data_IF_010112986013
#
_entry.id   IF_010112986013
#
_cell.length_a   1.000
_cell.length_b   1.000
_cell.length_c   1.000
_cell.angle_alpha   90.00
_cell.angle_beta   90.00
_cell.angle_gamma   90.00
#
_symmetry.space_group_name_H-M   'P 1'
#
loop_
_entity.id
_entity.type
_entity.pdbx_description
1 polymer ?
#
# COMPACT_ATOMS: atom_id res chain seq x y z
N UNK A 1 29.44 49.34 21.76
CA UNK A 1 28.85 48.17 21.89
C UNK A 1 28.57 46.93 22.65
N UNK A 2 27.72 46.88 23.76
CA UNK A 2 27.83 45.66 24.54
C UNK A 2 27.17 44.57 23.79
N UNK A 3 28.25 43.48 23.31
CA UNK A 3 28.32 42.03 23.03
C UNK A 3 27.68 41.47 24.16
N UNK A 4 25.76 41.19 23.84
CA UNK A 4 24.47 40.69 24.95
C UNK A 4 25.55 39.19 24.99
N UNK A 5 26.03 38.60 26.00
CA UNK A 5 26.53 37.37 26.00
C UNK A 5 25.60 36.20 26.57
N UNK A 6 25.03 35.32 25.47
CA UNK A 6 24.37 34.93 25.87
C UNK A 6 23.98 33.58 26.81
N UNK A 7 24.09 33.14 27.93
CA UNK A 7 24.52 32.54 28.95
C UNK A 7 24.36 31.06 28.60
N UNK A 8 25.21 30.02 28.93
CA UNK A 8 25.07 28.50 28.59
C UNK A 8 23.92 27.85 29.04
N UNK A 9 23.22 28.64 30.28
CA UNK A 9 21.78 28.02 29.71
C UNK A 9 21.24 28.16 29.19
N UNK A 10 21.28 29.12 28.20
CA UNK A 10 19.93 29.52 27.51
C UNK A 10 20.73 28.91 26.15
N UNK A 11 21.77 28.41 25.58
CA UNK A 11 21.83 27.86 24.84
C UNK A 11 21.65 26.07 24.97
N UNK A 12 21.71 25.92 26.09
CA UNK A 12 21.29 24.15 26.51
C UNK A 12 19.71 24.14 26.10
N UNK A 13 19.19 25.22 26.91
CA UNK A 13 17.88 25.21 26.69
C UNK A 13 17.24 25.43 24.93
N UNK A 14 17.85 25.95 24.25
CA UNK A 14 17.89 26.19 22.88
C UNK A 14 18.15 24.54 22.02
N UNK A 15 19.25 24.03 22.44
CA UNK A 15 19.97 22.91 21.95
C UNK A 15 18.95 22.09 22.07
N UNK A 16 18.36 22.04 23.37
CA UNK A 16 17.10 21.02 23.96
C UNK A 16 16.13 20.98 23.34
N UNK A 17 15.40 21.97 23.23
CA UNK A 17 13.87 22.40 22.13
C UNK A 17 14.27 22.31 20.65
N UNK A 18 15.48 22.69 19.98
CA UNK A 18 15.69 22.03 18.70
C UNK A 18 16.06 20.16 18.92
N UNK A 19 16.84 19.18 19.93
CA UNK A 19 16.59 18.11 19.79
C UNK A 19 15.07 17.61 20.05
N UNK A 20 14.37 17.75 21.23
CA UNK A 20 12.85 17.68 21.10
C UNK A 20 11.81 18.06 19.73
N UNK A 21 12.24 19.06 19.17
CA UNK A 21 11.71 19.20 17.98
C UNK A 21 11.85 18.25 16.56
N UNK A 22 13.07 17.79 16.64
CA UNK A 22 13.35 17.09 15.91
C UNK A 22 13.47 15.94 16.04
N UNK A 23 13.39 15.32 17.40
CA UNK A 23 12.63 13.74 17.76
C UNK A 23 11.33 13.64 17.52
N UNK A 24 10.51 14.58 17.96
CA UNK A 24 9.21 15.15 16.99
C UNK A 24 8.66 14.85 15.98
N UNK A 25 9.44 15.32 14.63
CA UNK A 25 9.61 15.38 13.82
C UNK A 25 9.71 14.22 12.77
N UNK A 26 10.79 13.39 13.74
CA UNK A 26 10.75 12.02 13.21
C UNK A 26 9.99 10.87 13.29
N UNK A 27 9.24 11.52 14.45
CA UNK A 27 8.00 10.57 15.05
C UNK A 27 6.94 9.87 13.29
N UNK A 28 6.53 8.75 13.45
CA UNK A 28 5.57 8.26 12.38
C UNK A 28 4.72 7.57 13.09
N UNK A 29 3.46 8.11 12.47
CA UNK A 29 2.18 7.26 13.40
C UNK A 29 1.29 6.33 11.78
N UNK A 30 0.87 5.00 12.52
CA UNK A 30 -0.08 4.85 11.84
C UNK A 30 -0.95 5.49 11.88
N UNK A 31 -1.84 5.72 10.57
CA UNK A 31 -3.13 6.13 10.55
C UNK A 31 -4.31 5.20 9.78
N UNK A 32 -5.36 5.07 10.59
CA UNK A 32 -6.58 3.84 10.83
C UNK A 32 -7.73 4.98 10.25
N UNK A 33 -8.14 4.74 9.08
CA UNK A 33 -9.13 5.03 8.67
C UNK A 33 -10.36 4.57 7.98
N UNK A 34 -11.28 4.48 8.96
CA UNK A 34 -12.83 4.09 9.10
C UNK A 34 -13.53 4.02 8.24
N UNK A 35 -13.63 3.65 6.96
CA UNK A 35 -14.41 4.13 6.16
C UNK A 35 -16.25 4.11 6.51
N UNK A 36 -16.96 2.74 7.33
CA UNK A 36 -18.29 2.96 7.88
C UNK A 36 -18.18 4.40 8.79
N UNK A 37 -17.53 4.62 9.65
CA UNK A 37 -17.62 5.88 10.35
C UNK A 37 -17.17 6.83 9.70
N UNK A 38 -16.37 7.15 8.97
CA UNK A 38 -15.39 8.15 8.57
C UNK A 38 -14.97 9.02 9.18
N UNK A 39 -13.93 8.19 10.60
CA UNK A 39 -12.98 8.28 11.46
C UNK A 39 -11.78 8.59 11.27
N UNK A 40 -10.86 8.97 11.94
CA UNK A 40 -9.21 8.83 11.13
C UNK A 40 -8.71 8.94 12.95
N UNK A 41 -8.00 7.59 13.35
CA UNK A 41 -7.47 7.06 14.59
C UNK A 41 -6.09 6.90 13.91
N UNK A 42 -5.53 7.15 15.41
CA UNK A 42 -3.79 7.23 14.62
C UNK A 42 -3.14 6.57 16.11
N UNK A 43 -1.74 6.26 16.04
CA UNK A 43 -0.94 5.58 16.78
C UNK A 43 0.61 5.60 16.60
N UNK A 44 1.58 6.01 17.58
CA UNK A 44 2.90 6.52 17.21
C UNK A 44 3.41 4.52 16.60
N UNK A 45 3.87 4.95 15.56
CA UNK A 45 4.91 3.99 15.20
C UNK A 45 6.29 3.53 15.79
N UNK A 46 6.42 2.84 16.55
CA UNK A 46 8.28 2.78 17.53
C UNK A 46 8.90 1.82 16.07
N UNK A 47 9.80 1.82 15.54
CA UNK A 47 10.35 0.92 14.63
C UNK A 47 11.60 0.20 15.40
N UNK A 48 11.25 -1.35 15.31
CA UNK A 48 12.56 -2.03 15.76
C UNK A 48 13.56 -2.63 14.81
N UNK A 49 14.45 -2.84 14.92
CA UNK A 49 15.62 -3.39 14.20
C UNK A 49 14.72 -4.80 13.93
N UNK A 50 14.12 -5.72 14.70
CA UNK A 50 13.93 -6.76 13.36
C UNK A 50 12.97 -7.11 12.56
N UNK A 51 12.09 -5.96 12.37
CA UNK A 51 12.05 -5.64 11.38
C UNK A 51 12.71 -5.16 9.55
N UNK A 52 13.82 -5.28 9.86
CA UNK A 52 14.84 -5.06 8.42
C UNK A 52 14.93 -6.40 8.02
N UNK A 53 14.55 -7.07 8.82
CA UNK A 53 14.15 -9.01 8.07
C UNK A 53 13.34 -9.48 8.87
N UNK A 54 12.22 -9.30 8.03
CA UNK A 54 10.55 -10.32 8.09
C UNK A 54 10.23 -10.90 7.00
N UNK A 55 9.50 -11.75 7.09
CA UNK A 55 8.06 -12.14 6.33
C UNK A 55 6.68 -12.67 6.37
N UNK A 56 6.26 -12.59 5.55
CA UNK A 56 4.60 -13.09 5.98
C UNK A 56 4.44 -14.33 5.03
N UNK A 57 3.89 -15.38 5.39
CA UNK A 57 3.65 -16.61 4.39
C UNK A 57 2.99 -15.88 3.31
N UNK A 58 2.66 -16.92 2.27
CA UNK A 58 2.09 -17.17 1.28
C UNK A 58 1.46 -17.90 1.42
N UNK A 59 -0.10 -17.85 0.61
CA UNK A 59 -0.84 -19.38 0.54
C UNK A 59 -1.79 -18.89 -0.73
N UNK A 60 -1.44 -20.32 -1.49
CA UNK A 60 -2.78 -20.36 -2.88
C UNK A 60 -4.30 -20.50 -2.95
N UNK A 61 -4.53 -19.82 -1.79
CA UNK A 61 -6.03 -20.58 -1.67
C UNK A 61 -6.39 -22.31 -2.15
N UNK A 62 -8.14 -22.12 -1.50
CA UNK A 62 -8.90 -23.08 -1.90
C UNK A 62 -9.49 -23.11 -3.09
N UNK A 63 -9.53 -22.05 -3.81
CA UNK A 63 -9.87 -21.71 -5.36
C UNK A 63 -8.79 -22.58 -6.44
N UNK A 64 -9.17 -23.65 -7.12
CA UNK A 64 -8.26 -24.45 -8.02
C UNK A 64 -7.76 -23.89 -9.03
N UNK A 65 -6.87 -23.86 -9.80
CA UNK A 65 -6.10 -23.66 -10.71
C UNK A 65 -4.60 -22.56 -10.05
N UNK A 66 -3.69 -23.22 -10.75
CA UNK A 66 -2.51 -22.46 -10.87
C UNK A 66 -1.98 -22.65 -12.22
N UNK A 67 -0.68 -21.51 -12.03
CA UNK A 67 -0.09 -21.12 -13.24
C UNK A 67 1.44 -20.64 -13.07
N UNK A 68 2.26 -20.88 -13.86
CA UNK A 68 3.53 -20.64 -13.37
C UNK A 68 3.48 -19.09 -14.18
N UNK A 69 4.11 -17.88 -13.11
CA UNK A 69 4.31 -17.09 -13.76
C UNK A 69 5.80 -17.23 -15.02
N UNK A 70 5.43 -16.28 -16.23
CA UNK A 70 6.65 -16.45 -17.22
C UNK A 70 8.04 -15.57 -16.06
N UNK A 71 8.76 -16.37 -16.14
CA UNK A 71 10.14 -15.67 -15.74
C UNK A 71 11.41 -15.61 -16.17
N UNK A 72 11.24 -15.55 -17.62
CA UNK A 72 11.67 -15.32 -18.54
C UNK A 72 11.58 -13.26 -18.39
N UNK A 73 12.75 -12.61 -18.71
CA UNK A 73 12.97 -11.43 -19.62
C UNK A 73 11.94 -10.72 -20.79
N UNK A 74 11.19 -10.28 -21.05
CA UNK A 74 10.72 -9.83 -21.78
C UNK A 74 11.78 -9.53 -23.06
N UNK A 75 11.56 -9.23 -24.28
CA UNK A 75 12.46 -8.71 -25.50
C UNK A 75 13.04 -7.87 -25.36
N UNK A 76 14.04 -7.10 -25.60
CA UNK A 76 14.00 -5.64 -25.74
C UNK A 76 13.25 -4.70 -26.36
N UNK A 77 12.26 -5.29 -27.83
CA UNK A 77 11.75 -4.70 -28.46
C UNK A 77 10.59 -4.23 -27.48
N UNK A 78 10.55 -4.83 -26.71
CA UNK A 78 8.96 -4.62 -26.23
C UNK A 78 9.31 -3.44 -24.83
N UNK A 79 10.31 -2.46 -25.05
CA UNK A 79 11.04 -2.08 -24.06
C UNK A 79 10.32 -0.20 -24.62
N UNK A 80 9.87 0.55 -23.82
CA UNK A 80 9.75 2.14 -24.40
C UNK A 80 10.58 2.99 -23.27
N UNK A 81 11.67 3.16 -23.51
CA UNK A 81 12.39 3.97 -22.29
C UNK A 81 12.99 2.76 -21.05
N UNK A 82 12.57 3.07 -19.88
CA UNK A 82 13.41 1.78 -19.56
C UNK A 82 12.09 1.23 -18.68
N UNK A 83 10.75 1.17 -19.23
CA UNK A 83 9.50 0.12 -18.75
C UNK A 83 9.09 -0.18 -20.31
N UNK A 84 8.69 -1.51 -20.15
CA UNK A 84 8.00 -2.31 -21.17
C UNK A 84 6.84 -1.88 -21.19
N UNK A 85 5.96 -1.50 -22.61
CA UNK A 85 4.80 -1.59 -22.90
C UNK A 85 3.82 -2.30 -22.37
N UNK A 86 2.48 -1.31 -21.91
CA UNK A 86 1.75 -2.76 -21.29
C UNK A 86 0.92 -3.17 -22.27
N UNK A 87 1.40 -4.70 -21.51
CA UNK A 87 0.58 -5.92 -22.47
C UNK A 87 -0.56 -6.60 -21.39
N UNK A 88 -1.60 -7.10 -21.68
CA UNK A 88 -2.79 -7.77 -21.29
C UNK A 88 -1.83 -8.75 -20.26
N UNK A 89 -2.25 -8.88 -19.24
CA UNK A 89 -1.86 -10.23 -18.79
C UNK A 89 -2.31 -11.65 -18.76
N UNK A 90 -3.75 -11.76 -19.78
CA UNK A 90 -4.51 -12.95 -20.42
C UNK A 90 -3.08 -13.60 -21.42
N UNK A 91 -2.49 -12.73 -22.14
CA UNK A 91 -1.84 -13.38 -23.21
C UNK A 91 -0.60 -13.90 -22.61
N UNK A 92 -0.52 -13.88 -21.47
CA UNK A 92 0.93 -14.50 -20.82
C UNK A 92 -0.01 -15.82 -19.64
N UNK A 93 -0.56 -15.30 -19.17
CA UNK A 93 -0.77 -15.95 -17.54
C UNK A 93 -2.54 -16.15 -18.09
N UNK A 94 -3.22 -17.07 -17.11
CA UNK A 94 -4.60 -17.51 -16.74
C UNK A 94 -4.58 -16.19 -15.63
N UNK A 95 -5.46 -15.38 -15.91
CA UNK A 95 -5.36 -14.05 -14.60
C UNK A 95 -6.58 -14.60 -12.86
N UNK A 96 -7.24 -15.61 -13.33
CA UNK A 96 -7.47 -16.38 -12.68
C UNK A 96 -7.25 -17.87 -12.12
N UNK A 97 -6.09 -17.85 -12.49
CA UNK A 97 -5.26 -18.93 -11.78
C UNK A 97 -4.32 -18.24 -9.97
N UNK A 98 -4.13 -19.26 -9.54
CA UNK A 98 -3.03 -18.35 -8.29
C UNK A 98 -1.48 -18.45 -9.17
N UNK A 99 -0.33 -17.59 -9.13
CA UNK A 99 -0.89 -16.13 -8.17
C UNK A 99 -1.35 -15.26 -9.03
N UNK A 100 -1.51 -15.24 -10.24
CA UNK A 100 -2.24 -13.96 -10.80
C UNK A 100 -3.21 -13.22 -10.70
N UNK A 101 -4.01 -13.98 -9.57
CA UNK A 101 -5.54 -13.99 -9.87
C UNK A 101 -5.46 -13.23 -7.89
N UNK A 102 -4.25 -12.61 -7.64
CA UNK A 102 -3.93 -11.72 -6.21
C UNK A 102 -3.70 -10.70 -6.42
N UNK A 103 -3.92 -10.08 -7.76
CA UNK A 103 -3.67 -8.95 -8.37
C UNK A 103 -4.98 -8.44 -8.90
N UNK A 104 -5.33 -7.23 -8.05
CA UNK A 104 -6.83 -7.04 -8.06
C UNK A 104 -6.93 -5.17 -8.84
N UNK A 105 -7.48 -5.14 -9.12
CA UNK A 105 -8.25 -3.75 -9.23
C UNK A 105 -8.82 -3.31 -8.22
N UNK A 106 -8.66 -2.06 -7.46
CA UNK A 106 -8.98 -0.96 -6.34
C UNK A 106 -9.57 -0.28 -7.17
N UNK A 107 -11.46 -0.31 -6.76
CA UNK A 107 -12.05 0.77 -7.96
C UNK A 107 -13.38 1.42 -6.47
N UNK A 108 -14.10 2.21 -7.56
CA UNK A 108 -14.76 3.49 -6.23
C UNK A 108 -15.94 3.43 -6.66
N UNK A 109 -17.69 2.74 -5.95
CA UNK A 109 -18.36 3.10 -6.58
C UNK A 109 -19.20 4.47 -6.10
N UNK A 110 -19.91 4.82 -6.98
CA UNK A 110 -20.19 6.28 -7.20
C UNK A 110 -21.34 6.10 -8.14
N UNK A 111 -22.48 6.28 -7.49
CA UNK A 111 -23.67 6.87 -7.87
C UNK A 111 -24.37 4.89 -8.81
N UNK A 112 -24.08 4.20 -7.93
CA UNK A 112 -24.03 2.37 -8.37
C UNK A 112 -23.50 1.91 -9.26
N UNK A 113 -22.53 2.70 -10.05
CA UNK A 113 -21.21 2.56 -10.78
C UNK A 113 -20.06 2.22 -10.23
N UNK A 114 -19.53 1.37 -10.79
CA UNK A 114 -17.83 0.82 -10.49
C UNK A 114 -16.56 1.84 -10.82
N UNK A 115 -15.98 2.82 -10.56
CA UNK A 115 -14.99 3.41 -11.45
C UNK A 115 -13.61 2.84 -10.80
N UNK A 116 -12.87 3.23 -12.04
CA UNK A 116 -11.06 2.52 -12.10
C UNK A 116 -10.67 3.47 -11.25
N UNK A 117 -9.76 3.01 -9.98
CA UNK A 117 -9.09 3.74 -9.17
C UNK A 117 -7.19 3.48 -9.62
N UNK A 118 -7.04 2.40 -8.72
CA UNK A 118 -5.76 1.98 -8.64
C UNK A 118 -6.14 0.37 -8.77
N UNK A 119 -4.35 -0.62 -8.66
CA UNK A 119 -4.12 -1.47 -8.65
C UNK A 119 -4.03 -1.97 -6.88
N UNK A 120 -4.14 -3.34 -6.72
CA UNK A 120 -3.83 -3.66 -5.70
C UNK A 120 -3.73 -5.02 -5.82
N UNK A 121 -3.01 -5.61 -4.10
CA UNK A 121 -2.48 -7.08 -4.19
C UNK A 121 -3.03 -8.07 -2.89
N UNK A 122 -3.52 -9.30 -2.93
CA UNK A 122 -3.79 -9.42 -1.64
C UNK A 122 -2.58 -9.95 -0.91
N UNK A 123 -2.64 -9.68 0.20
CA UNK A 123 -1.21 -10.35 1.42
C UNK A 123 -1.60 -10.85 2.27
N UNK A 124 -2.72 -11.04 2.20
CA UNK A 124 -3.54 -11.96 3.56
C UNK A 124 -4.92 -12.19 3.43
N UNK A 125 -6.21 -13.07 4.30
CA UNK A 125 -6.88 -13.37 4.41
C UNK A 125 -7.47 -12.50 3.80
N UNK A 126 -8.25 -11.30 4.45
CA UNK A 126 -8.39 -10.20 4.62
C UNK A 126 -7.72 -9.10 4.03
N UNK A 127 -6.46 -9.10 3.92
CA UNK A 127 -5.63 -7.69 3.28
C UNK A 127 -4.85 -7.57 2.39
N UNK A 128 -5.13 -6.19 1.75
CA UNK A 128 -4.79 -5.78 0.32
C UNK A 128 -3.74 -4.65 0.41
N UNK A 129 -2.12 -4.54 0.01
CA UNK A 129 -1.43 -3.66 -0.18
C UNK A 129 -2.09 -2.74 -1.36
N UNK A 130 -2.06 -1.93 -1.38
CA UNK A 130 -2.04 -0.43 -2.55
C UNK A 130 -0.91 0.50 -2.41
N UNK A 131 -0.86 1.64 -2.83
CA UNK A 131 0.19 2.88 -2.61
C UNK A 131 -1.23 3.54 -1.69
N UNK A 132 -0.23 4.51 -1.31
CA UNK A 132 -0.46 5.39 -0.18
C UNK A 132 -1.73 6.69 -0.74
N UNK A 133 -0.82 7.10 -2.09
CA UNK A 133 -1.89 8.46 -3.21
C UNK A 133 -2.94 8.08 -3.38
N UNK A 134 -3.20 6.28 -3.61
CA UNK A 134 -4.75 5.73 -4.02
C UNK A 134 -5.99 6.26 -2.85
N UNK A 135 -5.62 6.49 -1.76
CA UNK A 135 -6.35 6.62 -1.04
C UNK A 135 -7.02 8.23 -0.14
N UNK A 136 -5.50 9.45 -0.49
CA UNK A 136 -5.42 10.47 -0.56
C UNK A 136 -5.39 11.41 -1.50
N UNK A 137 -6.00 12.73 -1.75
CA UNK A 137 -6.06 13.52 -2.15
C UNK A 137 -5.01 14.36 -2.88
N UNK A 138 -4.57 14.28 -4.14
CA UNK A 138 -3.30 14.95 -4.49
C UNK A 138 -2.55 15.80 -3.80
N UNK A 139 -3.81 16.90 -4.13
CA UNK A 139 -3.95 18.52 -3.94
C UNK A 139 -4.11 18.72 -2.45
N UNK A 140 -4.48 17.80 -1.58
CA UNK A 140 -3.88 18.55 -0.30
C UNK A 140 -3.62 17.10 0.30
N UNK A 141 -2.44 17.49 0.97
CA UNK A 141 -1.66 15.47 1.40
C UNK A 141 -2.52 15.22 2.74
N UNK A 142 -3.10 15.87 3.54
CA UNK A 142 -4.09 15.20 4.45
C UNK A 142 -5.20 14.97 4.68
N UNK A 143 -6.07 14.92 3.33
CA UNK A 143 -7.41 14.75 3.15
C UNK A 143 -7.83 13.67 2.48
N UNK A 144 -7.52 12.26 3.51
CA UNK A 144 -8.36 11.33 2.91
C UNK A 144 -9.31 11.11 1.69
N UNK A 145 -9.78 10.60 1.05
CA UNK A 145 -10.70 10.03 -0.21
C UNK A 145 -11.60 9.49 0.36
N UNK A 146 -12.67 10.01 0.82
CA UNK A 146 -14.18 9.79 1.39
C UNK A 146 -14.89 8.82 0.27
N UNK A 147 -14.43 7.57 0.10
CA UNK A 147 -14.97 6.84 -1.34
C UNK A 147 -15.24 5.54 -0.66
N UNK A 148 -16.07 5.18 -1.14
CA UNK A 148 -16.38 3.09 -1.35
C UNK A 148 -15.39 2.37 -2.04
N UNK A 149 -14.82 2.23 -1.18
CA UNK A 149 -13.49 0.72 -2.30
C UNK A 149 -14.23 -0.25 -2.25
N UNK A 150 -14.38 -0.84 -3.32
CA UNK A 150 -14.46 -2.39 -3.68
C UNK A 150 -12.85 -2.66 -4.24
N UNK A 151 -12.78 -4.25 -3.86
CA UNK A 151 -11.38 -5.04 -4.60
C UNK A 151 -11.94 -5.81 -5.54
N UNK A 152 -11.21 -5.71 -6.45
CA UNK A 152 -12.14 -6.77 -7.55
C UNK A 152 -10.49 -7.69 -7.71
N UNK A 153 -10.29 -8.81 -7.48
CA UNK A 153 -9.18 -9.37 -7.97
C UNK A 153 -9.79 -10.42 -9.44
N UNK A 154 -8.40 -10.92 -10.17
CA UNK A 154 -8.37 -11.11 -11.48
C UNK A 154 -9.18 -10.54 -12.45
N UNK A 155 -8.84 -9.29 -12.23
CA UNK A 155 -9.67 -8.38 -12.96
C UNK A 155 -9.29 -8.30 -14.64
N UNK A 156 -9.65 -8.08 -15.79
CA UNK A 156 -9.60 -8.38 -17.05
C UNK A 156 -10.36 -8.13 -17.77
N UNK A 157 -9.91 -6.94 -19.11
CA UNK A 157 -11.06 -6.65 -19.99
C UNK A 157 -11.77 -5.21 -19.46
N UNK A 158 -11.23 -4.82 -18.82
CA UNK A 158 -12.59 -3.72 -18.02
C UNK A 158 -14.13 -4.90 -17.38
N UNK A 159 -13.49 -5.81 -17.04
CA UNK A 159 -14.51 -7.23 -16.19
C UNK A 159 -13.79 -7.72 -14.86
N UNK A 160 -14.97 -7.96 -14.34
CA UNK A 160 -14.78 -8.89 -13.27
C UNK A 160 -15.03 -9.99 -13.75
N UNK A 161 -14.43 -11.59 -13.41
CA UNK A 161 -14.44 -12.42 -13.44
C UNK A 161 -15.45 -13.17 -12.72
N UNK A 162 -16.70 -13.41 -13.10
CA UNK A 162 -17.86 -13.83 -12.30
C UNK A 162 -17.96 -14.98 -11.52
N UNK A 163 -16.27 -15.53 -11.62
CA UNK A 163 -16.73 -16.73 -10.32
C UNK A 163 -15.60 -16.48 -8.85
N UNK A 164 -14.82 -15.33 -9.51
CA UNK A 164 -14.39 -15.01 -8.59
C UNK A 164 -14.84 -13.93 -7.35
N UNK A 165 -14.33 -13.89 -6.27
CA UNK A 165 -15.38 -13.17 -5.27
C UNK A 165 -14.34 -11.61 -4.93
N UNK A 166 -15.21 -10.68 -4.72
CA UNK A 166 -14.91 -9.25 -4.58
C UNK A 166 -14.99 -8.84 -3.28
N UNK A 167 -14.79 -8.06 -2.32
CA UNK A 167 -14.93 -7.33 -0.86
C UNK A 167 -14.51 -6.08 -1.39
N UNK A 168 -15.53 -5.31 0.05
CA UNK A 168 -15.37 -4.14 0.17
C UNK A 168 -14.43 -3.58 1.51
N UNK A 169 -13.62 -2.83 0.84
CA UNK A 169 -12.65 -1.98 2.12
C UNK A 169 -13.66 -1.49 2.71
N UNK A 170 -13.34 -1.82 4.25
CA UNK A 170 -13.54 -1.04 5.60
C UNK A 170 -12.94 -0.21 6.43
N UNK A 171 -11.49 -0.75 6.12
CA UNK A 171 -10.09 0.62 7.27
C UNK A 171 -8.79 0.33 5.98
N UNK A 172 -8.43 1.03 6.18
CA UNK A 172 -7.36 1.82 5.47
C UNK A 172 -5.96 2.04 6.45
N UNK A 173 -5.23 2.05 6.32
CA UNK A 173 -3.86 1.84 6.91
C UNK A 173 -2.58 2.60 6.39
N UNK A 174 -1.75 3.48 6.67
CA UNK A 174 -0.70 4.18 6.06
C UNK A 174 0.03 4.76 7.34
N UNK A 175 1.28 4.55 7.21
CA UNK A 175 2.45 5.36 7.94
C UNK A 175 2.76 6.48 7.66
N UNK A 176 2.70 7.87 8.33
CA UNK A 176 3.32 8.90 7.92
C UNK A 176 3.79 9.84 9.04
N UNK A 177 4.58 10.59 8.75
CA UNK A 177 5.11 11.61 9.50
C UNK A 177 3.56 12.26 9.67
N UNK A 178 3.05 13.16 10.71
CA UNK A 178 2.05 14.29 11.07
C UNK A 178 2.21 15.46 9.43
N UNK A 179 3.11 15.79 9.32
CA UNK A 179 3.33 17.19 8.06
C UNK A 179 3.63 15.94 6.62
N UNK A 180 3.76 14.56 6.27
CA UNK A 180 4.57 14.31 5.74
C UNK A 180 3.02 14.08 5.01
N UNK A 181 3.04 14.39 3.19
CA UNK A 181 2.29 13.94 2.77
C UNK A 181 2.58 12.62 2.37
N UNK A 182 1.09 11.49 1.70
CA UNK A 182 0.95 10.59 1.01
C UNK A 182 2.39 10.04 0.65
N UNK A 183 2.65 10.53 -0.36
CA UNK A 183 4.10 10.13 -0.97
C UNK A 183 5.44 10.22 -0.77
N UNK A 184 5.52 10.25 0.60
CA UNK A 184 6.51 10.40 1.32
C UNK A 184 7.15 8.47 1.63
N UNK A 185 5.83 8.25 1.77
CA UNK A 185 5.49 6.91 1.73
C UNK A 185 4.84 5.96 1.63
N UNK A 186 4.51 5.91 0.10
CA UNK A 186 3.62 5.58 -1.12
C UNK A 186 2.83 3.91 -0.68
N UNK A 187 2.53 3.74 0.58
CA UNK A 187 2.36 2.20 0.71
C UNK A 187 1.11 2.27 1.91
N UNK A 188 0.56 1.56 1.60
CA UNK A 188 -1.07 1.32 2.41
C UNK A 188 -1.62 -0.14 1.82
N UNK A 189 -2.14 -0.27 3.39
CA UNK A 189 -3.14 -1.51 3.83
C UNK A 189 -4.40 -1.32 3.91
N UNK A 190 -5.04 -2.36 2.64
CA UNK A 190 -6.60 -1.88 3.30
C UNK A 190 -7.44 -3.36 3.64
N UNK A 191 -8.19 -3.29 4.49
CA UNK A 191 -8.77 -4.66 5.41
C UNK A 191 -10.08 -4.98 4.71
N UNK A 192 -10.65 -6.05 4.62
CA UNK A 192 -11.70 -6.57 3.62
C UNK A 192 -12.99 -6.69 4.93
N UNK A 193 -13.99 -6.77 4.07
CA UNK A 193 -15.21 -6.97 5.13
C UNK A 193 -15.51 -8.68 4.67
N UNK A 194 -14.66 -9.03 4.22
CA UNK A 194 -14.74 -10.56 3.90
C UNK A 194 -13.36 -10.97 3.30
N UNK A 195 -13.13 -12.52 4.09
CA UNK A 195 -11.57 -13.10 4.02
C UNK A 195 -11.11 -13.46 2.19
N UNK A 196 -11.73 -13.01 1.54
CA UNK A 196 -11.67 -13.21 -0.10
C UNK A 196 -10.18 -14.37 -0.39
N UNK A 197 -9.32 -13.84 0.73
CA UNK A 197 -7.97 -14.39 0.63
C UNK A 197 -7.80 -15.98 0.55
N UNK A 198 -8.61 -16.70 1.64
CA UNK A 198 -8.87 -17.55 1.83
C UNK A 198 -9.13 -18.66 0.59
N UNK A 199 -10.30 -18.06 -0.13
CA UNK A 199 -10.16 -18.47 -1.64
C UNK A 199 -9.53 -18.75 -2.78
N UNK A 200 -8.92 -17.23 -2.62
CA UNK A 200 -8.01 -16.80 -3.60
C UNK A 200 -6.59 -17.42 -3.36
N UNK A 201 -6.35 -17.43 -2.23
CA UNK A 201 -4.69 -16.81 -1.97
C UNK A 201 -4.35 -15.34 -2.13
N UNK A 202 -3.16 -15.53 -1.53
CA UNK A 202 -2.29 -13.97 -1.33
C UNK A 202 -0.82 -14.05 -1.47
N UNK A 203 -0.03 -13.52 -1.80
CA UNK A 203 1.40 -13.18 -1.73
C UNK A 203 1.74 -12.88 -0.66
N UNK A 204 3.14 -13.51 0.10
CA UNK A 204 3.71 -13.10 0.73
C UNK A 204 4.79 -11.78 1.12
N UNK A 205 4.87 -11.09 1.86
CA UNK A 205 5.96 -9.92 2.03
C UNK A 205 7.26 -10.26 2.52
N UNK A 206 8.19 -9.61 1.92
CA UNK A 206 9.28 -10.03 2.74
C UNK A 206 9.84 -8.45 2.43
N UNK A 207 10.85 -8.19 3.97
CA UNK A 207 11.72 -7.25 3.91
C UNK A 207 13.12 -7.88 4.40
N UNK A 208 13.79 -7.07 3.37
CA UNK A 208 15.33 -6.77 3.62
C UNK A 208 16.16 -5.48 3.91
N UNK A 209 17.08 -5.70 4.22
CA UNK A 209 17.65 -4.58 4.87
C UNK A 209 18.63 -3.74 3.93
N UNK A 210 19.16 -4.04 2.40
CA UNK A 210 19.85 -3.85 1.89
C UNK A 210 18.93 -3.46 0.32
N UNK A 211 19.18 -2.33 -0.08
CA UNK A 211 19.12 -0.91 -1.04
C UNK A 211 19.28 -1.67 -2.88
N UNK A 212 20.08 -2.93 -2.94
CA UNK A 212 20.56 -3.71 -3.85
C UNK A 212 19.76 -4.48 -4.83
N UNK A 213 18.38 -4.63 -4.36
CA UNK A 213 17.70 -5.80 -5.00
C UNK A 213 16.73 -4.83 -6.19
N UNK A 214 17.96 -4.81 -6.99
CA UNK A 214 17.78 -4.54 -8.46
C UNK A 214 18.08 -5.61 -9.36
N UNK A 215 17.71 -6.97 -9.28
CA UNK A 215 18.09 -7.84 -10.39
C UNK A 215 16.65 -8.50 -10.70
#
# INVERSE_FOLDING_TARGET
>A
MRVMSISSALVAVIMCLLLAANASAQQRYLYIYDHATMTTDSMPVSEAASWLTSSTPWFAGTMPGRSDLPNQMPPTEVLVGDMSRMRPARDYVNVAHYPARTISALRIMRDGESRASCSATLVGPRWVLTSAHCLYETSLPSSHKHWDYRVYPAWDDSASQTIVPLARVIRTYTVNAPDAGPLRNDIALLELDAPIGQELGWVGLLTFPNADFIE
#
